data_IF_051109906743
#
_entry.id   IF_051109906743
#
_cell.length_a   1.000
_cell.length_b   1.000
_cell.length_c   1.000
_cell.angle_alpha   90.00
_cell.angle_beta   90.00
_cell.angle_gamma   90.00
#
_symmetry.space_group_name_H-M   'P 1'
#
loop_
_entity.id
_entity.type
_entity.pdbx_description
1 polymer ?
#
# COMPACT_ATOMS: atom_id res chain seq x y z
N UNK A 1 -5.67 8.75 23.79
CA UNK A 1 -6.13 10.32 23.13
C UNK A 1 -6.24 9.63 21.80
N UNK A 2 -7.42 9.66 21.02
CA UNK A 2 -8.04 9.66 19.58
C UNK A 2 -6.80 10.85 18.83
N UNK A 3 -6.37 10.24 17.98
CA UNK A 3 -5.72 10.85 16.84
C UNK A 3 -7.17 11.56 16.27
N UNK A 4 -7.71 13.06 16.21
CA UNK A 4 -8.61 14.03 15.47
C UNK A 4 -8.07 14.33 14.18
N UNK A 5 -9.09 13.79 12.81
CA UNK A 5 -8.10 14.05 12.35
C UNK A 5 -8.94 15.85 12.31
N UNK A 6 -8.16 16.56 12.00
CA UNK A 6 -7.97 18.11 11.95
C UNK A 6 -9.32 18.65 10.82
N UNK A 7 -8.78 18.08 10.24
CA UNK A 7 -9.87 18.75 8.64
C UNK A 7 -9.70 17.91 7.53
N UNK A 8 -10.29 17.73 6.30
CA UNK A 8 -10.56 16.86 5.07
C UNK A 8 -8.94 17.63 4.46
N UNK A 9 -8.91 18.34 4.70
CA UNK A 9 -7.35 19.75 3.74
C UNK A 9 -6.28 19.07 3.90
N UNK A 10 -6.14 18.45 5.32
CA UNK A 10 -5.09 17.43 5.58
C UNK A 10 -5.09 15.54 4.85
N UNK A 11 -6.03 15.72 4.81
CA UNK A 11 -5.24 13.70 3.65
C UNK A 11 -5.50 14.18 2.72
N UNK A 12 -4.01 13.36 2.40
CA UNK A 12 -3.44 13.03 0.81
C UNK A 12 -3.84 11.52 0.45
N UNK A 13 -4.50 11.08 -0.22
CA UNK A 13 -4.39 9.60 -1.07
C UNK A 13 -3.45 8.82 -1.66
N UNK A 14 -2.80 8.29 -1.77
CA UNK A 14 -1.69 7.92 -2.56
C UNK A 14 -2.16 6.03 -2.94
N UNK A 15 -2.93 5.96 -3.97
CA UNK A 15 -3.20 4.56 -4.39
C UNK A 15 -2.31 4.02 -5.31
N UNK A 16 -2.33 2.49 -5.12
CA UNK A 16 -2.12 1.80 -6.01
C UNK A 16 -3.07 0.76 -6.77
N UNK A 17 -2.83 0.56 -8.05
CA UNK A 17 -3.49 -0.47 -8.46
C UNK A 17 -2.80 -1.47 -9.51
N UNK A 18 -3.19 -2.36 -9.78
CA UNK A 18 -2.02 -3.50 -10.95
C UNK A 18 -3.18 -4.69 -11.60
N UNK A 19 -2.28 -4.81 -13.28
CA UNK A 19 -3.79 -5.71 -13.43
C UNK A 19 -3.64 -7.59 -12.93
N UNK A 20 -4.39 -8.17 -12.32
CA UNK A 20 -4.66 -9.48 -12.36
C UNK A 20 -3.94 -10.36 -13.50
N UNK A 21 -4.01 -10.59 -14.79
CA UNK A 21 -3.44 -11.35 -15.69
C UNK A 21 -2.00 -11.28 -15.64
N UNK A 22 -1.13 -10.69 -15.78
CA UNK A 22 0.13 -10.32 -15.58
C UNK A 22 1.09 -10.71 -14.35
N UNK A 23 -0.09 -10.19 -13.33
CA UNK A 23 0.46 -10.92 -11.71
C UNK A 23 0.12 -11.99 -11.28
N UNK A 24 -0.87 -12.61 -12.24
CA UNK A 24 -1.17 -14.14 -11.85
C UNK A 24 -0.41 -15.12 -12.57
N UNK A 25 0.50 -15.05 -13.89
CA UNK A 25 1.36 -15.29 -14.27
C UNK A 25 2.53 -16.04 -13.38
N UNK A 26 2.74 -14.84 -12.56
CA UNK A 26 4.03 -14.83 -11.79
C UNK A 26 4.11 -15.69 -10.54
N UNK A 27 2.89 -15.02 -9.68
CA UNK A 27 2.23 -15.49 -8.55
C UNK A 27 1.33 -16.52 -8.26
N UNK A 28 1.12 -17.84 -8.19
CA UNK A 28 -0.16 -18.77 -8.49
C UNK A 28 -0.53 -18.93 -7.17
N UNK A 29 -0.11 -18.30 -5.99
CA UNK A 29 -1.16 -18.14 -5.00
C UNK A 29 -1.27 -16.65 -4.40
N UNK A 30 -2.87 -16.57 -4.37
CA UNK A 30 -3.43 -15.80 -3.43
C UNK A 30 -2.59 -14.95 -2.58
N UNK A 31 -1.60 -15.91 -2.11
CA UNK A 31 -1.37 -15.21 -1.06
C UNK A 31 -0.14 -14.27 -1.36
N UNK A 32 1.00 -14.66 -2.22
CA UNK A 32 1.87 -14.15 -2.88
C UNK A 32 1.56 -12.83 -3.39
N UNK A 33 0.32 -12.53 -4.41
CA UNK A 33 -0.06 -11.60 -4.78
C UNK A 33 -0.38 -10.47 -3.46
N UNK A 34 -1.13 -10.62 -2.48
CA UNK A 34 -1.31 -9.78 -1.08
C UNK A 34 0.31 -9.61 -0.95
N UNK A 35 1.40 -9.98 -0.82
CA UNK A 35 2.96 -9.94 -0.48
C UNK A 35 3.39 -8.80 -1.26
N UNK A 36 3.10 -8.84 -2.61
CA UNK A 36 4.18 -8.05 -3.53
C UNK A 36 3.21 -6.77 -3.08
N UNK A 37 1.92 -6.28 -3.53
CA UNK A 37 1.67 -5.00 -3.28
C UNK A 37 1.58 -5.14 -2.39
N UNK A 38 1.48 -5.42 -0.66
CA UNK A 38 2.21 -4.77 0.54
C UNK A 38 3.73 -4.50 0.26
N UNK A 39 4.29 -5.37 -0.21
CA UNK A 39 5.85 -4.60 -0.67
C UNK A 39 6.34 -3.40 -1.97
N UNK A 40 5.14 -3.45 -3.14
CA UNK A 40 5.53 -2.27 -3.40
C UNK A 40 4.70 -0.96 -2.40
N UNK A 41 3.60 -1.49 -1.70
CA UNK A 41 2.93 -0.25 -0.59
C UNK A 41 4.07 0.34 0.29
N UNK A 42 4.80 -0.97 0.77
CA UNK A 42 6.08 -0.52 1.44
C UNK A 42 7.15 0.62 1.21
N UNK A 43 7.54 0.09 -0.05
CA UNK A 43 8.28 0.87 -1.01
C UNK A 43 8.02 2.26 -1.29
N UNK A 44 6.53 2.60 -1.72
CA UNK A 44 6.12 3.34 -2.24
C UNK A 44 6.38 4.20 -0.61
N UNK A 45 5.77 3.99 0.40
CA UNK A 45 6.05 4.73 1.19
C UNK A 45 7.15 4.84 2.14
N UNK A 46 8.10 3.86 1.79
CA UNK A 46 9.62 4.89 2.21
C UNK A 46 9.77 5.95 1.50
N UNK A 47 9.49 6.03 -0.25
CA UNK A 47 9.66 6.90 -0.76
C UNK A 47 9.33 8.14 -0.69
N UNK A 48 7.96 8.11 -0.70
CA UNK A 48 7.29 9.17 -0.76
C UNK A 48 6.59 9.74 0.91
N UNK A 49 6.60 9.59 1.94
CA UNK A 49 5.99 9.95 3.56
C UNK A 49 7.04 9.53 4.10
N UNK A 50 8.09 8.81 4.40
CA UNK A 50 9.16 8.71 5.49
C UNK A 50 10.20 9.57 5.55
N UNK A 51 10.36 10.84 4.41
CA UNK A 51 10.94 12.14 4.54
C UNK A 51 10.43 13.16 5.35
N UNK A 52 9.08 13.14 5.72
CA UNK A 52 8.27 14.29 6.28
C UNK A 52 7.20 13.66 7.81
N UNK A 53 7.61 12.80 8.04
CA UNK A 53 6.49 12.43 9.20
C UNK A 53 7.74 12.07 10.75
N UNK A 54 6.89 11.90 11.68
CA UNK A 54 7.35 11.92 12.76
C UNK A 54 7.16 10.44 13.33
N UNK A 55 6.14 9.69 12.27
CA UNK A 55 5.97 8.40 12.67
C UNK A 55 5.05 7.50 11.47
N UNK A 56 5.71 6.25 11.22
CA UNK A 56 4.28 5.64 10.17
C UNK A 56 3.73 4.86 11.18
N UNK A 57 2.40 4.64 10.35
CA UNK A 57 1.51 3.53 11.34
C UNK A 57 1.01 2.73 9.96
N UNK A 58 1.15 1.83 9.89
CA UNK A 58 1.16 0.55 8.52
C UNK A 58 -0.30 -0.31 9.19
N UNK A 59 -1.37 -0.29 8.72
CA UNK A 59 -2.48 -1.10 8.94
C UNK A 59 -2.61 -2.11 7.91
N UNK A 60 -3.08 -2.98 8.20
CA UNK A 60 -3.74 -4.49 7.56
C UNK A 60 -5.04 -5.27 7.58
N UNK A 61 -5.80 -5.12 6.90
CA UNK A 61 -7.41 -6.02 7.49
C UNK A 61 -6.63 -7.23 7.70
N UNK A 62 -7.58 -7.70 8.51
CA UNK A 62 -7.58 -8.76 9.27
C UNK A 62 -7.54 -10.03 8.79
N UNK A 63 -8.13 -10.22 7.37
CA UNK A 63 -8.47 -11.30 6.18
C UNK A 63 -7.27 -12.09 6.03
N UNK A 64 -5.89 -11.20 6.79
CA UNK A 64 -5.10 -12.72 6.21
C UNK A 64 -4.72 -13.23 7.37
N UNK A 65 -4.45 -15.09 7.01
CA UNK A 65 -4.22 -15.71 7.71
C UNK A 65 -2.68 -15.76 8.92
N UNK A 66 -2.67 -16.32 9.86
CA UNK A 66 -1.16 -15.99 11.06
C UNK A 66 -0.21 -16.52 9.78
N UNK A 67 -0.05 -17.28 8.83
CA UNK A 67 1.43 -17.34 8.28
C UNK A 67 1.54 -16.22 7.24
N UNK A 68 0.56 -15.87 6.89
CA UNK A 68 0.50 -14.84 5.64
C UNK A 68 1.05 -13.25 6.52
N UNK A 69 0.32 -13.27 7.43
CA UNK A 69 0.89 -12.34 8.40
C UNK A 69 2.52 -12.65 9.00
N UNK A 70 2.67 -13.00 9.22
CA UNK A 70 4.55 -13.44 9.49
C UNK A 70 5.24 -13.40 8.57
N UNK A 71 4.75 -13.68 7.45
CA UNK A 71 6.05 -13.75 6.06
C UNK A 71 5.56 -12.10 5.48
N UNK A 72 4.26 -11.26 5.79
CA UNK A 72 4.43 -10.17 5.26
C UNK A 72 4.83 -9.01 6.37
N UNK A 73 4.80 -9.77 7.99
CA UNK A 73 5.61 -8.62 8.54
C UNK A 73 6.75 -8.74 8.63
N UNK A 74 7.60 -9.59 8.40
CA UNK A 74 9.38 -10.05 7.86
C UNK A 74 9.44 -9.23 6.71
N UNK A 75 8.86 -8.96 5.90
CA UNK A 75 9.29 -8.44 4.40
C UNK A 75 9.42 -7.13 4.56
N UNK A 76 8.23 -6.21 5.06
CA UNK A 76 7.74 -4.89 5.68
C UNK A 76 8.83 -4.52 6.55
N UNK A 77 9.32 -5.00 7.73
CA UNK A 77 10.69 -4.65 8.47
C UNK A 77 11.73 -5.09 8.13
N UNK A 78 12.43 -5.98 6.76
CA UNK A 78 13.64 -5.87 6.55
C UNK A 78 13.63 -4.15 5.43
N UNK A 79 12.52 -3.85 4.87
CA UNK A 79 12.83 -2.81 4.08
C UNK A 79 12.77 -1.24 5.19
N UNK A 80 11.77 -1.56 6.35
CA UNK A 80 11.26 -0.34 7.37
C UNK A 80 12.82 -0.15 8.57
N UNK A 81 13.53 -1.32 8.27
CA UNK A 81 14.36 -1.13 9.15
C UNK A 81 15.48 -0.13 8.80
N UNK A 82 15.60 0.03 7.37
CA UNK A 82 16.75 0.75 6.49
C UNK A 82 16.31 2.26 6.80
N UNK A 83 15.51 2.38 7.41
CA UNK A 83 14.88 4.18 7.26
C UNK A 83 14.81 4.22 8.79
N UNK A 84 15.14 5.73 8.81
CA UNK A 84 15.28 6.30 10.05
C UNK A 84 13.91 6.05 10.76
N UNK A 85 12.68 5.65 10.64
CA UNK A 85 11.49 6.07 10.83
C UNK A 85 11.02 5.54 11.83
N UNK A 86 10.26 6.13 12.85
CA UNK A 86 9.36 5.08 14.12
C UNK A 86 8.55 4.76 12.97
N UNK A 87 7.95 3.21 13.06
CA UNK A 87 6.82 2.92 12.19
C UNK A 87 6.10 1.72 13.09
N UNK A 88 4.69 1.21 13.44
CA UNK A 88 4.03 0.29 13.62
C UNK A 88 3.23 -0.19 12.76
N UNK A 89 3.41 -1.65 12.81
CA UNK A 89 2.25 -2.68 11.68
C UNK A 89 1.59 -3.17 12.57
N UNK A 90 0.21 -3.11 12.35
CA UNK A 90 -1.01 -3.40 12.74
C UNK A 90 -1.69 -4.31 12.04
N UNK A 91 -2.60 -5.38 12.66
CA UNK A 91 -3.63 -5.88 11.87
C UNK A 91 -4.86 -5.92 12.48
N UNK A 92 -6.14 -5.05 11.99
CA UNK A 92 -6.98 -4.92 12.81
C UNK A 92 -8.49 -4.54 11.70
N UNK A 93 -9.37 -5.26 12.01
CA UNK A 93 -10.62 -5.01 10.83
C UNK A 93 -10.81 -3.45 10.83
N UNK A 94 -11.02 -3.15 9.31
CA UNK A 94 -11.27 -2.43 8.74
C UNK A 94 -12.37 -1.40 9.15
N UNK A 95 -13.26 -2.23 9.36
CA UNK A 95 -14.26 -1.25 9.84
C UNK A 95 -14.39 -0.67 11.42
N UNK A 96 -12.85 -0.85 12.07
CA UNK A 96 -12.79 -0.65 13.77
C UNK A 96 -12.08 0.54 13.57
N UNK A 97 -11.36 0.84 12.01
CA UNK A 97 -10.22 2.12 11.46
C UNK A 97 -10.68 2.98 11.30
N UNK A 98 -10.93 4.43 11.17
CA UNK A 98 -11.13 5.29 10.25
C UNK A 98 -10.42 5.22 8.68
N UNK A 99 -8.87 5.23 9.15
CA UNK A 99 -7.85 5.27 8.09
C UNK A 99 -8.55 4.30 7.09
N UNK A 100 -8.72 3.12 7.26
CA UNK A 100 -8.74 1.85 6.79
C UNK A 100 -10.22 2.25 5.91
N UNK A 101 -11.36 3.06 6.71
CA UNK A 101 -12.89 3.31 5.84
C UNK A 101 -12.16 4.20 4.82
N UNK A 102 -11.31 4.84 5.47
CA UNK A 102 -11.26 6.00 4.08
C UNK A 102 -10.41 5.21 3.05
N UNK A 103 -9.43 4.37 3.21
CA UNK A 103 -8.79 3.78 2.29
C UNK A 103 -9.52 2.87 1.70
N UNK A 104 -10.45 2.03 2.41
CA UNK A 104 -11.37 1.31 1.62
C UNK A 104 -12.29 1.52 0.79
N UNK A 105 -12.69 3.03 0.86
CA UNK A 105 -13.96 3.62 0.02
C UNK A 105 -12.67 4.35 -1.60
N UNK A 106 -11.93 4.74 -0.76
CA UNK A 106 -11.33 5.29 -1.98
C UNK A 106 -10.62 4.25 -2.91
N UNK A 107 -9.98 2.91 -2.49
CA UNK A 107 -9.74 1.98 -3.37
C UNK A 107 -10.89 1.36 -4.23
N UNK A 108 -11.64 1.24 -3.36
CA UNK A 108 -13.39 0.89 -3.87
C UNK A 108 -14.16 1.61 -4.83
N UNK A 109 -13.39 3.29 -5.02
CA UNK A 109 -14.23 4.32 -5.76
C UNK A 109 -13.01 4.39 -7.57
N UNK A 110 -12.02 4.07 -6.89
CA UNK A 110 -11.10 3.42 -7.90
C UNK A 110 -11.22 2.44 -9.00
N UNK A 111 -11.81 1.44 -8.08
CA UNK A 111 -11.69 0.16 -8.79
C UNK A 111 -12.88 0.39 -10.22
N UNK A 112 -14.27 0.68 -9.30
CA UNK A 112 -15.32 1.26 -10.50
C UNK A 112 -14.72 1.78 -11.26
N UNK A 113 -13.97 3.24 -11.06
CA UNK A 113 -13.78 4.18 -12.38
C UNK A 113 -12.99 3.30 -13.13
N UNK A 114 -11.90 2.51 -13.02
CA UNK A 114 -10.78 1.19 -13.41
C UNK A 114 -11.87 0.18 -14.68
N UNK A 115 -12.86 -0.48 -13.68
CA UNK A 115 -13.71 -1.61 -14.22
C UNK A 115 -14.98 -1.03 -15.23
N UNK A 116 -15.31 0.11 -14.49
CA UNK A 116 -16.62 -0.04 -14.74
C UNK A 116 -17.34 1.79 -15.66
N UNK A 117 -15.60 2.32 -15.77
CA UNK A 117 -15.57 3.36 -16.17
C UNK A 117 -17.03 4.72 -15.60
N UNK A 118 -16.86 3.58 -14.07
CA UNK A 118 -18.45 5.15 -13.13
C UNK A 118 -17.14 5.84 -12.53
N UNK A 119 -16.80 7.00 -12.64
CA UNK A 119 -15.96 7.64 -11.68
C UNK A 119 -16.74 8.65 -10.88
N UNK A 120 -18.39 8.64 -10.86
CA UNK A 120 -18.83 9.62 -9.93
C UNK A 120 -18.53 9.20 -8.14
N UNK A 121 -18.21 7.83 -7.99
CA UNK A 121 -17.51 8.05 -6.47
C UNK A 121 -16.51 8.78 -6.31
N UNK A 122 -15.43 8.65 -7.29
CA UNK A 122 -14.36 9.35 -7.12
C UNK A 122 -14.54 11.17 -7.23
N UNK A 123 -15.42 11.51 -7.86
CA UNK A 123 -15.99 12.80 -8.37
C UNK A 123 -16.24 13.45 -7.01
N UNK A 124 -16.98 12.59 -6.18
CA UNK A 124 -17.64 13.08 -4.97
C UNK A 124 -16.54 13.21 -4.11
N UNK A 125 -15.16 12.75 -4.31
CA UNK A 125 -13.62 13.04 -3.37
C UNK A 125 -12.61 14.16 -3.96
N UNK A 126 -13.24 14.74 -4.76
CA UNK A 126 -12.38 15.83 -5.68
C UNK A 126 -11.42 16.80 -4.27
N UNK A 127 -12.35 17.38 -3.60
CA UNK A 127 -11.87 17.83 -2.07
C UNK A 127 -10.12 17.42 -1.73
N UNK A 128 -10.18 16.36 -2.17
CA UNK A 128 -9.08 15.15 -1.29
C UNK A 128 -7.55 15.08 -2.68
N UNK A 129 -6.86 15.68 -2.18
CA UNK A 129 -5.72 15.44 -2.91
C UNK A 129 -5.07 13.91 -2.97
N UNK A 130 -5.16 13.48 -4.18
CA UNK A 130 -5.32 12.00 -4.94
C UNK A 130 -3.72 11.78 -5.97
N UNK A 131 -3.06 10.88 -5.82
CA UNK A 131 -2.35 9.97 -6.62
C UNK A 131 -2.81 8.74 -7.03
N UNK A 132 -2.66 8.30 -8.34
CA UNK A 132 -2.65 7.27 -8.01
C UNK A 132 -1.35 6.34 -9.17
N UNK A 133 -1.09 5.39 -8.65
CA UNK A 133 -0.02 4.55 -9.83
C UNK A 133 -0.29 3.14 -9.87
N UNK A 134 0.25 3.17 -11.48
CA UNK A 134 0.02 1.70 -11.86
C UNK A 134 1.20 0.60 -11.62
N UNK A 135 0.67 -0.60 -11.19
CA UNK A 135 1.75 -1.46 -10.82
C UNK A 135 1.96 -2.43 -11.94
N UNK A 136 2.93 -1.86 -12.99
CA UNK A 136 2.99 -2.34 -13.99
C UNK A 136 4.70 -3.71 -14.12
N UNK A 137 4.67 -4.55 -14.96
CA UNK A 137 6.11 -5.06 -15.04
C UNK A 137 7.53 -4.69 -14.88
N UNK A 138 7.22 -3.29 -15.63
CA UNK A 138 8.84 -2.51 -15.83
C UNK A 138 9.16 -1.66 -14.58
N UNK A 139 8.28 -1.93 -13.40
CA UNK A 139 8.20 -1.45 -12.07
C UNK A 139 8.96 -2.20 -11.17
N UNK A 140 8.65 -3.76 -11.61
CA UNK A 140 9.51 -4.83 -11.30
C UNK A 140 11.13 -4.54 -11.30
N UNK A 141 11.08 -4.29 -12.49
CA UNK A 141 12.61 -4.27 -13.08
C UNK A 141 13.79 -3.64 -12.41
N UNK A 142 13.17 -2.57 -12.02
CA UNK A 142 13.80 -2.12 -10.98
C UNK A 142 14.09 -2.24 -9.42
N UNK A 143 12.62 -2.95 -8.98
CA UNK A 143 13.26 -3.60 -7.94
C UNK A 143 14.21 -5.04 -7.74
N UNK A 144 14.21 -6.10 -8.85
CA UNK A 144 15.33 -6.53 -8.59
C UNK A 144 16.36 -6.12 -9.06
N UNK A 145 16.48 -5.32 -9.92
CA UNK A 145 18.12 -4.77 -10.13
C UNK A 145 18.84 -3.99 -9.25
N UNK A 146 17.96 -3.59 -8.20
CA UNK A 146 18.32 -2.70 -6.92
C UNK A 146 18.72 -3.61 -5.40
N UNK A 147 18.83 -5.30 -6.33
CA UNK A 147 18.91 -6.44 -5.47
C UNK A 147 20.15 -7.44 -5.75
N UNK A 148 20.89 -6.79 -6.90
CA UNK A 148 22.63 -7.61 -7.29
C UNK A 148 23.17 -6.30 -6.45
N UNK A 149 23.57 -6.71 -5.28
CA UNK A 149 24.97 -6.77 -5.12
C UNK A 149 26.26 -6.17 -6.15
N UNK A 150 26.82 -5.04 -6.15
CA UNK A 150 27.79 -4.87 -7.14
C UNK A 150 28.84 -5.26 -6.19
N UNK A 151 29.10 -6.70 -6.48
CA UNK A 151 30.33 -7.50 -5.79
C UNK A 151 30.13 -9.03 -5.55
N UNK A 152 29.77 -9.15 -6.00
CA UNK A 152 30.42 -11.37 -5.72
C UNK A 152 30.72 -11.29 -7.13
N UNK A 153 32.29 -11.56 -7.94
CA UNK A 153 33.22 -11.72 -8.52
C UNK A 153 33.87 -13.21 -8.13
#
# INVERSE_FOLDING_TARGET
MSDAIQGIDCIRVHSIYGHKGPLRHDAPDPAEYFERFAEALGMWLTETLVTSSDRVLINFDSVLTKGQRGKLMQRLKARLNDTSQSYRISFMPVKSDFNGQIADYFAWSLFRQLERLDDLPLRALSGITQEVRELDEQSRISIEDQHRHPGEK
#
